data_IF_111900086808
#
_entry.id   IF_111900086808
#
_cell.length_a   1.000
_cell.length_b   1.000
_cell.length_c   1.000
_cell.angle_alpha   90.00
_cell.angle_beta   90.00
_cell.angle_gamma   90.00
#
_symmetry.space_group_name_H-M   'P 1'
#
loop_
_entity.id
_entity.type
_entity.pdbx_description
1 polymer ?
#
# COMPACT_ATOMS: atom_id res chain seq x y z
N UNK A 1 -19.43 6.44 -20.15
CA UNK A 1 -18.62 6.28 -18.84
C UNK A 1 -18.04 7.39 -18.92
N UNK A 2 -17.63 8.38 -18.01
CA UNK A 2 -17.10 9.38 -17.32
C UNK A 2 -15.13 9.38 -17.26
N UNK A 3 -15.10 9.61 -17.96
CA UNK A 3 -13.25 8.98 -18.33
C UNK A 3 -12.31 10.28 -17.60
N UNK A 4 -12.64 11.62 -16.98
CA UNK A 4 -12.01 11.92 -16.76
C UNK A 4 -13.00 12.70 -15.48
N UNK A 5 -12.17 13.76 -14.66
CA UNK A 5 -12.76 14.67 -13.34
C UNK A 5 -11.59 16.12 -13.74
N UNK A 6 -11.98 17.01 -13.85
CA UNK A 6 -11.65 17.98 -14.27
C UNK A 6 -10.44 17.61 -15.86
N UNK A 7 -9.67 18.65 -16.03
CA UNK A 7 -8.94 18.63 -17.05
C UNK A 7 -7.46 18.32 -16.37
N UNK A 8 -6.72 16.92 -16.12
CA UNK A 8 -5.58 17.07 -15.46
C UNK A 8 -4.32 18.31 -16.46
N UNK A 9 -4.14 18.04 -18.31
CA UNK A 9 -3.87 19.13 -18.57
C UNK A 9 -4.13 20.75 -18.48
N UNK A 10 -5.14 21.25 -17.88
CA UNK A 10 -5.24 22.48 -17.58
C UNK A 10 -6.31 22.73 -16.37
N UNK A 11 -6.32 22.70 -15.37
CA UNK A 11 -6.56 22.81 -13.82
C UNK A 11 -7.77 23.98 -13.91
N UNK A 12 -7.43 25.15 -14.44
CA UNK A 12 -8.01 26.30 -14.24
C UNK A 12 -8.35 26.34 -12.77
N UNK A 13 -9.17 27.06 -12.18
CA UNK A 13 -9.35 27.19 -11.06
C UNK A 13 -9.17 25.82 -10.20
N UNK A 14 -9.65 24.64 -10.97
CA UNK A 14 -9.71 23.40 -9.97
C UNK A 14 -8.38 23.22 -8.88
N UNK A 15 -8.65 22.60 -7.74
CA UNK A 15 -7.41 21.83 -7.00
C UNK A 15 -6.87 20.48 -7.67
N UNK A 16 -7.48 19.54 -8.24
CA UNK A 16 -7.32 18.41 -8.82
C UNK A 16 -7.75 18.50 -10.31
N UNK A 17 -6.91 17.36 -10.76
CA UNK A 17 -7.23 17.08 -12.14
C UNK A 17 -7.12 15.55 -12.68
N UNK A 18 -7.89 14.92 -12.77
CA UNK A 18 -7.68 13.07 -13.57
C UNK A 18 -8.49 12.67 -14.21
N UNK A 19 -7.64 11.56 -15.33
CA UNK A 19 -8.28 11.58 -16.22
C UNK A 19 -7.22 9.90 -16.50
N UNK A 20 -8.38 9.10 -17.10
CA UNK A 20 -7.87 7.44 -18.08
C UNK A 20 -8.55 7.72 -19.27
N UNK A 21 -7.24 7.08 -19.89
CA UNK A 21 -7.31 6.72 -20.88
C UNK A 21 -7.01 5.23 -21.10
N UNK A 22 -7.66 4.62 -22.62
CA UNK A 22 -7.73 3.18 -22.63
C UNK A 22 -7.01 2.68 -24.34
N UNK A 23 -7.57 3.67 -25.30
CA UNK A 23 -7.26 4.13 -26.69
C UNK A 23 -7.01 5.08 -27.11
N UNK A 24 -6.85 5.97 -26.12
CA UNK A 24 -6.57 7.26 -26.64
C UNK A 24 -5.38 7.76 -26.05
N UNK A 25 -4.38 6.84 -26.21
CA UNK A 25 -3.02 7.31 -25.84
C UNK A 25 -1.80 7.54 -27.01
N UNK A 26 -1.21 8.46 -26.57
CA UNK A 26 -0.33 9.10 -27.95
C UNK A 26 0.28 8.37 -28.80
N UNK A 27 0.96 6.84 -27.86
CA UNK A 27 1.70 5.97 -28.45
C UNK A 27 0.87 4.67 -28.47
N UNK A 28 0.40 4.48 -29.72
CA UNK A 28 -0.63 3.23 -30.62
C UNK A 28 -0.40 2.23 -30.00
N UNK A 29 1.00 1.67 -29.56
CA UNK A 29 1.82 0.05 -28.89
C UNK A 29 0.83 0.13 -27.86
N UNK A 30 0.65 1.22 -27.16
CA UNK A 30 -0.08 1.02 -25.38
C UNK A 30 -1.68 1.44 -25.42
N UNK A 31 -1.91 1.43 -26.96
CA UNK A 31 -3.44 1.76 -27.07
C UNK A 31 -4.19 0.01 -26.67
N UNK A 32 -5.36 0.11 -25.28
CA UNK A 32 -6.17 -1.02 -24.97
C UNK A 32 -7.24 -1.01 -25.73
N UNK A 33 -7.80 -2.13 -26.01
CA UNK A 33 -9.43 -2.16 -26.84
C UNK A 33 -9.90 -3.24 -26.09
N UNK A 34 -9.49 -4.19 -25.08
CA UNK A 34 -10.03 -4.80 -24.45
C UNK A 34 -10.88 -4.58 -23.23
N UNK A 35 -11.03 -2.85 -22.70
CA UNK A 35 -11.52 -2.31 -21.46
C UNK A 35 -10.34 -2.18 -20.29
N UNK A 36 -9.65 -2.28 -20.62
CA UNK A 36 -7.83 -2.41 -19.47
C UNK A 36 -7.49 -0.76 -19.71
N UNK A 37 -7.40 -0.47 -18.51
CA UNK A 37 -7.15 1.03 -18.07
C UNK A 37 -5.23 1.04 -19.04
N UNK A 38 -5.16 1.82 -19.99
CA UNK A 38 -4.13 1.84 -20.58
C UNK A 38 -2.85 3.09 -19.73
N UNK A 39 -3.79 4.25 -19.30
CA UNK A 39 -3.31 5.26 -18.89
C UNK A 39 -3.91 5.86 -17.89
N UNK A 40 -3.38 6.32 -16.97
CA UNK A 40 -3.84 7.34 -15.83
C UNK A 40 -3.15 8.31 -15.78
N UNK A 41 -3.71 9.58 -15.51
CA UNK A 41 -3.11 11.31 -16.02
C UNK A 41 -3.82 11.31 -14.23
N UNK A 42 -2.82 12.16 -13.89
CA UNK A 42 -3.54 13.39 -12.54
C UNK A 42 -2.49 14.58 -12.81
N UNK A 43 -3.27 15.81 -12.11
CA UNK A 43 -2.84 17.24 -11.47
C UNK A 43 -3.23 17.90 -10.56
N UNK A 44 -2.41 18.51 -9.79
CA UNK A 44 -2.94 19.57 -9.07
C UNK A 44 -2.33 20.59 -8.89
N UNK A 45 -2.44 21.43 -7.92
CA UNK A 45 -2.18 23.06 -7.53
C UNK A 45 -1.38 22.62 -6.74
N UNK A 46 -1.11 21.62 -6.17
CA UNK A 46 0.07 21.41 -4.79
C UNK A 46 1.41 21.90 -5.55
N UNK A 47 2.33 22.49 -4.58
CA UNK A 47 3.34 23.37 -5.11
C UNK A 47 3.93 22.08 -5.34
N UNK A 48 5.11 21.89 -5.97
CA UNK A 48 6.48 21.50 -6.50
C UNK A 48 7.23 21.81 -5.26
N UNK A 49 8.00 21.33 -3.86
CA UNK A 49 8.16 22.19 -2.77
C UNK A 49 9.44 21.26 -2.62
N UNK A 50 10.01 19.94 -3.37
CA UNK A 50 11.13 19.22 -3.45
C UNK A 50 11.92 19.44 -4.64
N UNK A 51 13.03 18.40 -4.29
CA UNK A 51 13.81 18.19 -5.93
C UNK A 51 13.47 16.83 -6.93
N UNK A 52 12.02 16.23 -5.91
CA UNK A 52 11.74 15.15 -6.52
C UNK A 52 10.73 15.62 -7.33
N UNK A 53 10.49 15.63 -8.43
CA UNK A 53 9.44 15.90 -9.76
C UNK A 53 7.82 15.08 -9.51
N UNK A 54 7.24 15.73 -9.42
CA UNK A 54 5.56 15.04 -9.24
C UNK A 54 5.01 14.01 -10.47
N UNK A 55 5.20 13.10 -10.13
CA UNK A 55 4.69 11.96 -11.06
C UNK A 55 3.31 12.41 -11.67
N UNK A 56 2.83 12.28 -12.68
CA UNK A 56 1.33 13.07 -13.27
C UNK A 56 0.87 12.18 -14.13
N UNK A 57 1.80 10.62 -14.39
CA UNK A 57 1.28 9.88 -15.60
C UNK A 57 1.77 8.67 -15.24
N UNK A 58 0.57 7.61 -14.71
CA UNK A 58 1.09 5.75 -15.09
C UNK A 58 0.62 5.05 -16.21
N UNK A 59 1.55 4.59 -17.55
CA UNK A 59 1.10 3.97 -18.16
C UNK A 59 1.33 2.27 -17.89
N UNK A 60 0.44 1.55 -18.36
CA UNK A 60 -0.61 0.25 -17.90
C UNK A 60 0.13 -0.56 -18.83
N UNK A 61 1.10 -1.49 -18.32
CA UNK A 61 1.27 -3.17 -19.55
C UNK A 61 0.86 -4.17 -18.50
N UNK A 62 0.42 -5.17 -19.41
CA UNK A 62 -0.48 -6.10 -19.10
C UNK A 62 -0.13 -7.71 -20.03
N UNK A 63 -0.15 -8.85 -19.16
CA UNK A 63 -0.08 -10.10 -20.01
C UNK A 63 -1.05 -10.37 -20.54
N UNK A 64 -1.35 -11.42 -21.19
CA UNK A 64 -2.29 -12.08 -22.10
C UNK A 64 -3.95 -12.51 -21.35
N UNK A 65 -3.58 -12.57 -20.31
CA UNK A 65 -4.42 -12.95 -19.46
C UNK A 65 -5.44 -11.50 -18.48
N UNK A 66 -4.93 -10.30 -18.96
CA UNK A 66 -5.38 -9.01 -18.39
C UNK A 66 -4.99 -8.40 -17.33
N UNK A 67 -3.66 -9.30 -16.51
CA UNK A 67 -3.47 -8.78 -15.34
C UNK A 67 -2.04 -7.72 -15.42
N UNK A 68 -1.97 -6.86 -14.70
CA UNK A 68 -1.28 -5.88 -14.75
C UNK A 68 0.37 -6.24 -14.52
N UNK A 69 1.12 -6.31 -15.49
CA UNK A 69 2.73 -6.82 -15.17
C UNK A 69 3.77 -5.15 -15.35
N UNK A 70 3.31 -4.63 -15.72
CA UNK A 70 4.12 -3.36 -14.89
C UNK A 70 3.45 -1.31 -14.83
N UNK A 71 4.04 -0.87 -14.93
CA UNK A 71 2.95 0.60 -14.51
C UNK A 71 4.59 1.40 -14.34
N UNK A 72 4.50 2.09 -15.80
CA UNK A 72 5.73 3.34 -16.11
C UNK A 72 4.96 4.21 -15.85
N UNK A 73 5.79 5.02 -14.50
CA UNK A 73 5.53 6.24 -13.92
C UNK A 73 6.63 7.63 -15.18
N UNK A 74 5.79 8.41 -15.13
CA UNK A 74 6.49 9.70 -16.36
C UNK A 74 8.25 10.52 -15.63
N UNK A 75 7.92 10.19 -14.30
CA UNK A 75 9.57 10.32 -13.59
C UNK A 75 9.87 9.70 -13.84
N UNK A 76 10.41 7.89 -13.91
CA UNK A 76 10.87 6.87 -13.92
C UNK A 76 11.44 6.40 -12.37
N UNK A 77 10.99 7.56 -11.56
CA UNK A 77 10.84 7.20 -9.75
C UNK A 77 10.25 6.05 -9.08
N UNK A 78 8.80 5.63 -9.50
CA UNK A 78 8.39 4.96 -8.99
C UNK A 78 7.37 4.14 -9.62
N UNK A 79 7.93 3.53 -10.61
CA UNK A 79 7.98 2.65 -11.93
C UNK A 79 7.55 1.33 -10.82
N UNK A 80 6.71 0.42 -11.31
CA UNK A 80 6.24 -1.44 -11.08
C UNK A 80 6.86 -1.43 -12.10
N UNK A 81 8.27 -1.91 -11.97
CA UNK A 81 8.88 -2.66 -13.25
C UNK A 81 8.47 -4.04 -13.35
N UNK A 82 8.19 -4.54 -12.49
CA UNK A 82 7.41 -5.96 -12.27
C UNK A 82 6.55 -6.67 -11.76
N UNK A 83 5.70 -7.24 -12.61
CA UNK A 83 4.45 -8.23 -11.25
C UNK A 83 4.12 -9.50 -12.63
N UNK A 84 4.81 -10.96 -11.80
CA UNK A 84 5.00 -12.42 -12.15
C UNK A 84 3.78 -12.72 -11.41
N UNK A 85 2.97 -13.59 -12.31
CA UNK A 85 1.88 -14.07 -11.61
C UNK A 85 2.10 -16.06 -11.53
N UNK A 86 2.01 -16.79 -10.95
CA UNK A 86 1.08 -18.13 -11.34
C UNK A 86 0.66 -18.22 -12.05
N UNK A 87 0.22 -19.72 -12.06
CA UNK A 87 -0.66 -20.09 -12.75
C UNK A 87 -2.47 -19.96 -12.45
N UNK A 88 -2.62 -19.92 -11.20
CA UNK A 88 -3.64 -19.75 -10.38
C UNK A 88 -4.10 -18.15 -10.22
N UNK A 89 -2.83 -17.51 -10.99
CA UNK A 89 -3.26 -16.13 -10.63
C UNK A 89 -2.87 -15.43 -9.53
N UNK A 90 -1.86 -15.75 -8.70
CA UNK A 90 -1.32 -15.34 -7.03
C UNK A 90 -0.19 -14.41 -8.05
N UNK A 91 0.33 -13.50 -7.29
CA UNK A 91 1.70 -12.98 -7.74
C UNK A 91 2.55 -13.18 -7.37
N UNK A 92 3.62 -13.70 -7.94
CA UNK A 92 4.82 -14.68 -7.33
C UNK A 92 6.31 -13.69 -7.00
N UNK A 93 6.08 -12.81 -7.98
CA UNK A 93 7.41 -11.97 -7.70
C UNK A 93 6.39 -10.09 -7.86
N UNK A 94 7.07 -9.04 -7.01
CA UNK A 94 6.97 -7.77 -7.52
C UNK A 94 8.29 -6.91 -7.17
N UNK A 95 8.28 -5.97 -8.33
CA UNK A 95 9.51 -4.84 -8.38
C UNK A 95 9.01 -3.97 -8.80
N UNK A 96 9.43 -2.80 -7.94
CA UNK A 96 8.52 -1.39 -7.71
C UNK A 96 9.96 -0.46 -7.37
N UNK A 97 9.98 0.82 -7.70
CA UNK A 97 11.00 2.00 -7.70
C UNK A 97 10.28 2.78 -6.65
N UNK A 98 10.96 3.81 -5.75
CA UNK A 98 10.75 5.01 -4.92
C UNK A 98 11.85 5.31 -4.57
N UNK A 99 11.63 6.31 -3.33
CA UNK A 99 12.87 7.07 -2.96
C UNK A 99 14.06 5.97 -2.20
N UNK A 100 15.29 6.05 -2.20
CA UNK A 100 15.87 5.07 -1.53
C UNK A 100 16.48 6.16 0.44
N UNK A 101 16.32 7.01 0.11
CA UNK A 101 16.68 7.97 1.17
C UNK A 101 15.75 8.81 1.81
N UNK A 102 15.58 8.54 3.10
CA UNK A 102 14.77 10.35 3.98
C UNK A 102 14.23 10.85 3.40
N UNK A 103 14.79 12.15 2.98
CA UNK A 103 14.79 12.87 2.02
C UNK A 103 13.78 12.94 0.50
N UNK A 104 13.38 11.80 0.06
CA UNK A 104 13.48 11.50 -0.95
C UNK A 104 13.80 12.04 -2.30
N UNK A 105 15.00 12.31 -2.25
CA UNK A 105 16.25 12.81 -3.19
C UNK A 105 16.86 11.95 -4.05
N UNK A 106 16.78 10.61 -3.93
CA UNK A 106 17.49 9.41 -4.32
C UNK A 106 16.54 8.65 -4.87
N UNK A 107 16.36 8.04 -6.26
CA UNK A 107 15.72 6.80 -6.52
C UNK A 107 16.18 5.50 -7.14
N UNK A 108 15.91 4.64 -6.89
CA UNK A 108 15.73 3.04 -7.22
C UNK A 108 15.26 2.05 -6.57
N UNK A 109 15.61 0.80 -6.73
CA UNK A 109 15.07 0.09 -6.51
C UNK A 109 14.42 0.02 -4.94
N UNK A 110 13.07 -0.35 -4.82
CA UNK A 110 12.44 -0.09 -3.41
C UNK A 110 12.15 -1.44 -2.68
N UNK A 111 11.17 -2.18 -3.50
CA UNK A 111 10.95 -3.71 -3.42
C UNK A 111 11.00 -4.38 -4.19
N UNK A 112 11.94 -5.54 -4.12
CA UNK A 112 11.90 -6.82 -4.84
C UNK A 112 11.73 -8.34 -3.69
N UNK A 113 10.39 -8.13 -4.36
CA UNK A 113 9.58 -8.93 -3.43
C UNK A 113 8.59 -10.06 -4.02
N UNK A 114 9.21 -11.30 -2.90
CA UNK A 114 8.83 -13.27 -3.16
C UNK A 114 7.61 -13.28 -2.64
N UNK A 115 6.83 -13.53 -3.28
CA UNK A 115 5.71 -14.20 -2.48
C UNK A 115 5.47 -15.77 -2.23
N UNK A 116 5.16 -16.10 -1.58
CA UNK A 116 4.96 -17.63 -0.90
C UNK A 116 3.78 -17.96 -0.64
N UNK A 117 3.04 -19.06 -1.39
CA UNK A 117 1.49 -19.49 -0.82
C UNK A 117 1.30 -20.94 -0.58
N UNK A 118 0.70 -21.36 0.54
CA UNK A 118 0.38 -23.15 0.49
C UNK A 118 -0.53 -23.23 -0.76
N UNK A 119 -0.78 -24.75 -0.40
CA UNK A 119 -0.97 -25.73 -1.31
C UNK A 119 -3.16 -24.58 -1.64
N UNK A 120 -3.82 -24.32 -1.14
CA UNK A 120 -5.00 -23.54 -1.04
C UNK A 120 -5.04 -22.30 -1.26
N UNK A 121 -4.35 -21.94 -1.96
CA UNK A 121 -4.00 -20.42 -2.67
C UNK A 121 -3.50 -19.76 -1.78
N UNK A 122 -3.50 -19.69 -0.15
CA UNK A 122 -3.55 -18.36 0.70
C UNK A 122 -1.83 -18.20 0.78
N UNK A 123 -1.54 -16.78 1.14
CA UNK A 123 -0.57 -16.13 1.51
C UNK A 123 0.42 -16.84 2.41
N UNK A 124 1.77 -17.53 2.23
CA UNK A 124 2.33 -17.66 3.54
C UNK A 124 2.79 -16.66 3.86
N UNK A 125 3.86 -16.09 3.40
CA UNK A 125 4.85 -14.99 3.27
C UNK A 125 5.17 -14.31 2.15
N UNK A 126 5.44 -12.40 2.68
CA UNK A 126 6.18 -11.62 1.54
C UNK A 126 7.53 -11.36 2.06
N UNK A 127 8.65 -11.89 1.01
CA UNK A 127 9.97 -11.83 1.74
C UNK A 127 10.24 -10.03 0.81
N UNK A 128 11.17 -9.14 1.23
CA UNK A 128 11.75 -8.16 0.49
C UNK A 128 13.23 -8.26 0.05
N UNK A 129 13.98 -8.50 -0.43
CA UNK A 129 15.32 -8.53 -1.21
C UNK A 129 16.33 -7.01 -0.62
N UNK A 130 14.97 -6.20 -1.06
CA UNK A 130 15.88 -4.54 -0.77
C UNK A 130 15.94 -4.35 0.76
N UNK A 131 17.29 -3.54 1.00
CA UNK A 131 17.20 -3.35 2.69
C UNK A 131 17.42 -1.73 2.31
N UNK A 132 16.20 -0.78 3.07
CA UNK A 132 16.11 0.38 3.14
C UNK A 132 16.47 1.12 4.71
N UNK A 133 17.13 2.29 4.70
CA UNK A 133 16.80 2.78 5.72
C UNK A 133 15.40 2.77 7.02
N UNK A 134 16.09 2.03 7.88
CA UNK A 134 14.90 2.13 8.63
C UNK A 134 13.43 3.30 8.93
N UNK A 135 14.19 4.60 8.99
CA UNK A 135 13.28 5.85 9.13
C UNK A 135 12.26 6.16 7.29
N UNK A 136 12.59 4.79 6.48
CA UNK A 136 12.02 4.98 5.10
C UNK A 136 10.42 4.61 5.58
N UNK A 137 9.72 5.25 4.36
CA UNK A 137 8.46 5.30 4.44
C UNK A 137 7.76 4.98 2.78
N UNK A 138 6.74 4.04 2.55
CA UNK A 138 6.20 3.83 1.94
C UNK A 138 6.44 2.44 0.96
N UNK A 139 7.88 1.44 1.32
CA UNK A 139 8.03 0.46 1.46
C UNK A 139 7.47 -0.16 2.12
N UNK A 140 7.45 -1.85 1.44
CA UNK A 140 6.98 -3.08 2.24
C UNK A 140 8.50 -3.13 3.55
N UNK A 141 7.71 -3.15 4.32
CA UNK A 141 8.35 -3.84 5.49
C UNK A 141 8.24 -4.91 6.18
N UNK A 142 9.40 -5.97 5.86
CA UNK A 142 9.52 -7.38 6.15
C UNK A 142 9.70 -7.56 8.00
N UNK A 143 9.17 -7.66 8.79
CA UNK A 143 9.32 -7.48 9.86
C UNK A 143 9.76 -8.95 10.23
N UNK A 144 9.29 -9.97 9.47
CA UNK A 144 9.68 -11.36 10.44
C UNK A 144 10.26 -11.67 8.87
N UNK A 145 11.50 -12.36 9.27
CA UNK A 145 12.81 -12.57 8.30
C UNK A 145 12.94 -14.14 8.38
N UNK A 146 11.62 -14.93 9.14
CA UNK A 146 11.73 -16.13 9.63
C UNK A 146 10.42 -17.10 9.31
N UNK A 147 10.29 -17.94 8.71
CA UNK A 147 9.12 -18.96 8.75
C UNK A 147 7.89 -17.99 7.78
N UNK A 148 6.21 -19.09 8.52
CA UNK A 148 5.33 -17.86 7.63
C UNK A 148 4.67 -16.82 8.22
N UNK A 149 4.62 -15.32 7.58
CA UNK A 149 3.93 -14.22 8.60
C UNK A 149 2.95 -14.64 8.20
N UNK A 150 1.98 -15.14 7.36
CA UNK A 150 0.20 -15.13 7.50
C UNK A 150 -0.31 -16.76 8.06
N UNK A 151 -1.24 -16.39 8.76
CA UNK A 151 -1.70 -17.69 9.02
C UNK A 151 -3.63 -17.58 9.04
N UNK A 152 -3.85 -18.02 8.73
CA UNK A 152 -5.62 -18.26 8.64
C UNK A 152 -6.36 -20.10 9.25
N UNK A 153 -7.69 -19.60 10.09
CA UNK A 153 -8.38 -19.94 9.90
C UNK A 153 -8.58 -21.02 9.11
N UNK A 154 -9.78 -22.01 9.74
CA UNK A 154 -10.63 -23.34 8.47
C UNK A 154 -11.06 -22.28 7.75
N UNK A 155 -11.75 -21.90 7.60
CA UNK A 155 -12.50 -20.40 6.40
C UNK A 155 -12.24 -20.04 5.85
N UNK A 156 -10.94 -19.73 6.20
CA UNK A 156 -9.31 -18.87 5.32
C UNK A 156 -9.39 -17.51 5.75
N UNK A 157 -10.25 -17.02 6.70
CA UNK A 157 -9.99 -15.66 7.56
C UNK A 157 -8.73 -15.72 8.12
N UNK A 158 -7.68 -14.74 7.55
CA UNK A 158 -6.99 -14.43 8.22
C UNK A 158 -6.66 -14.01 10.05
N UNK A 159 -5.44 -14.74 10.65
CA UNK A 159 -5.65 -15.05 11.68
C UNK A 159 -4.49 -14.36 12.32
N UNK A 160 -3.27 -14.00 11.81
CA UNK A 160 -2.14 -13.43 12.49
C UNK A 160 -1.50 -13.03 11.08
N UNK A 161 -0.47 -11.71 11.35
CA UNK A 161 0.35 -11.11 10.16
C UNK A 161 1.67 -10.66 11.20
N UNK A 162 2.17 -11.63 10.93
CA UNK A 162 4.12 -11.13 11.36
C UNK A 162 4.45 -10.33 11.31
N UNK A 163 4.40 -9.42 9.95
CA UNK A 163 5.00 -8.18 9.49
C UNK A 163 4.16 -6.91 9.90
N UNK A 164 3.11 -7.34 10.15
CA UNK A 164 2.75 -6.18 11.40
C UNK A 164 2.14 -6.43 12.65
N UNK A 165 2.64 -7.07 13.37
CA UNK A 165 2.97 -7.99 14.60
C UNK A 165 0.87 -8.20 14.75
N UNK A 166 0.90 -8.20 14.05
CA UNK A 166 -1.11 -9.05 14.62
C UNK A 166 -0.68 -10.19 14.96
N UNK A 167 -0.98 -10.22 16.21
CA UNK A 167 -0.77 -12.02 16.57
C UNK A 167 -2.44 -12.68 17.07
N UNK A 168 -3.22 -12.23 16.67
CA UNK A 168 -4.97 -12.58 16.66
C UNK A 168 -5.60 -12.10 16.10
N UNK A 169 -6.59 -12.26 15.15
CA UNK A 169 -7.72 -12.07 14.41
C UNK A 169 -8.80 -12.43 15.11
N UNK A 170 -9.87 -12.07 15.66
CA UNK A 170 -11.46 -13.03 15.99
C UNK A 170 -12.56 -12.31 15.23
N UNK A 171 -12.87 -13.29 14.49
CA UNK A 171 -14.17 -12.75 13.54
C UNK A 171 -15.61 -13.37 14.35
N UNK A 172 -16.68 -12.93 13.49
CA UNK A 172 -18.03 -13.46 14.64
C UNK A 172 -18.57 -14.42 12.86
N UNK A 173 -19.40 -14.76 13.77
CA UNK A 173 -20.08 -16.18 12.43
C UNK A 173 -20.34 -15.84 10.85
N UNK A 174 -19.87 -14.43 10.57
CA UNK A 174 -20.23 -14.09 9.40
C UNK A 174 -18.77 -13.81 8.86
N UNK A 175 -18.14 -14.12 9.21
CA UNK A 175 -16.68 -13.44 9.05
C UNK A 175 -15.99 -12.49 8.68
N UNK A 176 -16.55 -11.31 9.86
CA UNK A 176 -16.31 -10.11 10.08
C UNK A 176 -15.75 -9.64 11.52
N UNK A 177 -14.33 -9.17 10.95
CA UNK A 177 -13.67 -9.16 12.16
C UNK A 177 -14.00 -8.59 13.39
N UNK A 178 -14.16 -9.29 14.76
CA UNK A 178 -14.20 -8.27 15.42
C UNK A 178 -13.05 -7.93 16.58
N UNK A 179 -12.45 -8.57 16.40
CA UNK A 179 -11.25 -8.20 17.37
C UNK A 179 -9.90 -8.56 16.54
N UNK A 180 -9.23 -7.38 16.74
CA UNK A 180 -7.44 -7.23 15.96
C UNK A 180 -6.81 -7.21 17.41
N UNK A 181 -5.36 -7.94 17.91
CA UNK A 181 -4.40 -7.95 18.92
C UNK A 181 -3.16 -7.62 18.18
N UNK A 182 -2.43 -7.06 18.96
CA UNK A 182 -1.00 -6.30 17.90
C UNK A 182 0.23 -6.96 19.59
N UNK A 183 1.05 -7.23 18.94
CA UNK A 183 2.47 -7.18 19.76
C UNK A 183 2.73 -6.12 20.51
N UNK A 184 3.02 -5.71 22.22
CA UNK A 184 3.68 -4.45 22.05
C UNK A 184 4.94 -4.17 21.72
N UNK A 185 5.76 -4.75 20.78
CA UNK A 185 6.66 -4.06 19.94
C UNK A 185 6.41 -2.82 19.30
N UNK A 186 5.39 -2.82 18.54
CA UNK A 186 4.79 -1.79 18.09
C UNK A 186 4.28 -0.55 18.71
N UNK A 187 4.43 -0.59 20.00
CA UNK A 187 4.15 0.62 20.88
C UNK A 187 5.49 1.41 20.97
N UNK A 188 7.40 1.10 20.95
CA UNK A 188 7.94 1.63 20.92
C UNK A 188 8.63 2.20 19.88
N UNK A 189 8.05 2.02 18.57
CA UNK A 189 8.14 3.02 17.72
C UNK A 189 7.02 4.26 16.69
N UNK A 190 6.11 3.81 17.66
CA UNK A 190 4.93 4.29 17.05
C UNK A 190 4.47 5.95 17.72
N UNK A 191 5.15 6.11 18.84
CA UNK A 191 4.69 7.20 19.87
C UNK A 191 6.09 8.81 18.96
N UNK A 192 6.26 8.55 17.32
CA UNK A 192 6.38 9.87 16.76
C UNK A 192 5.53 10.38 16.02
N UNK A 193 4.72 9.97 14.89
CA UNK A 193 4.18 10.26 13.95
C UNK A 193 2.61 9.45 13.40
N UNK A 194 1.77 10.34 13.53
CA UNK A 194 0.54 9.83 13.62
C UNK A 194 -0.37 9.35 11.68
N UNK A 195 -1.61 8.65 12.17
CA UNK A 195 -2.55 7.79 11.91
C UNK A 195 -2.40 8.16 10.02
N UNK A 196 -3.10 7.03 9.21
CA UNK A 196 -3.89 6.49 8.36
C UNK A 196 -4.60 5.33 8.50
N UNK A 197 -5.87 5.01 9.17
CA UNK A 197 -6.77 3.62 8.57
C UNK A 197 -5.81 2.68 8.65
N UNK A 198 -5.92 1.49 9.70
CA UNK A 198 -5.39 0.77 10.34
C UNK A 198 -6.47 0.46 11.35
N UNK A 199 -7.51 -1.14 11.21
CA UNK A 199 -8.16 -1.24 12.82
C UNK A 199 -7.51 -1.25 13.99
N UNK A 200 -7.84 0.01 14.98
CA UNK A 200 -7.32 0.20 15.65
C UNK A 200 -7.73 -1.16 16.85
N UNK A 201 -6.13 -1.51 16.65
CA UNK A 201 -5.77 -2.42 18.17
C UNK A 201 -6.55 -2.34 19.43
N UNK A 202 -7.27 -3.58 19.49
CA UNK A 202 -8.09 -3.14 21.04
C UNK A 202 -7.16 -3.21 22.09
N UNK A 203 -7.30 -2.02 22.37
CA UNK A 203 -7.29 -1.68 24.37
C UNK A 203 -7.94 -2.64 25.27
N UNK A 204 -7.43 -3.31 25.85
CA UNK A 204 -8.29 -4.42 27.06
C UNK A 204 -7.60 -3.51 28.29
N UNK A 205 -7.69 -1.94 28.71
CA UNK A 205 -7.89 -1.85 29.61
C UNK A 205 -9.16 -2.30 30.71
N UNK A 206 -8.85 -3.52 31.37
CA UNK A 206 -9.96 -3.57 32.76
C UNK A 206 -9.62 -2.08 33.32
N UNK A 207 -10.94 -1.44 32.94
CA UNK A 207 -11.28 -0.20 33.63
C UNK A 207 -11.90 -0.62 35.12
N UNK A 208 -11.42 -0.79 36.07
CA UNK A 208 -12.53 -0.81 37.35
C UNK A 208 -13.15 0.80 37.28
N UNK A 209 -13.43 1.14 36.88
CA UNK A 209 -14.74 2.22 36.89
C UNK A 209 -15.25 2.05 38.80
N UNK A 210 -14.67 2.09 39.33
CA UNK A 210 -14.77 2.14 41.08
C UNK A 210 -15.19 3.79 41.39
N UNK A 211 -16.10 4.45 41.57
CA UNK A 211 -16.40 5.54 42.34
C UNK A 211 -16.01 6.95 41.45
N UNK A 212 -17.20 7.85 40.72
CA UNK A 212 -16.71 9.01 40.52
C UNK A 212 -16.29 9.80 41.03
N UNK A 213 -15.36 10.95 40.60
CA UNK A 213 -15.29 12.44 40.91
C UNK A 213 -15.04 13.07 39.83
N UNK A 214 -15.82 14.26 39.21
CA UNK A 214 -15.33 15.26 38.63
C UNK A 214 -13.72 15.94 39.26
N UNK A 215 -13.22 16.94 37.91
CA UNK A 215 -11.91 17.26 38.50
C UNK A 215 -11.52 17.86 37.24
N UNK A 216 -11.82 18.88 36.81
CA UNK A 216 -10.62 19.84 35.43
C UNK A 216 -9.54 19.67 36.14
N UNK A 217 -8.09 20.19 35.22
CA UNK A 217 -7.26 20.66 35.30
C UNK A 217 -6.65 21.63 34.06
N UNK A 218 -5.99 22.50 33.98
CA UNK A 218 -5.77 23.25 32.78
C UNK A 218 -4.50 23.30 32.42
N UNK A 219 -3.74 23.91 31.30
CA UNK A 219 -2.60 24.03 30.48
C UNK A 219 -1.44 23.94 31.19
N UNK A 220 -0.42 23.70 30.80
CA UNK A 220 0.69 24.78 30.83
C UNK A 220 1.62 24.31 29.56
N UNK A 221 2.01 25.64 28.63
CA UNK A 221 3.25 25.72 28.03
C UNK A 221 3.97 24.53 26.86
#
# INVERSE_FOLDING_TARGET
MVKSINDPADLGDALFGYGIRYNDIADPTKRLYNGNIGQTLWNSQSPVTGSNPISSVYTYTYDALNRITSATDNTTNYNLDLVEYDKNGNIQRLKRKGHTNVGATTFGLMDDLDYAYDNNNRLLSVTDAVITPALMKGEFKDGNKVGNDYYYDPNGNLTSDANKGITSILYNHMNMPTKVTCADFHRRKWEQWYNFLYLRCHRDQVAQDRHGHRGKFYDNN
#
